data_IF_777503745112
#
_entry.id   IF_777503745112
#
_cell.length_a   1.000
_cell.length_b   1.000
_cell.length_c   1.000
_cell.angle_alpha   90.00
_cell.angle_beta   90.00
_cell.angle_gamma   90.00
#
_symmetry.space_group_name_H-M   'P 1'
#
loop_
_entity.id
_entity.type
_entity.pdbx_description
1 polymer ?
#
# COMPACT_ATOMS: atom_id res chain seq x y z
N UNK A 1 2.52 10.64 -38.87
CA UNK A 1 2.77 11.82 -37.88
C UNK A 1 1.90 10.66 -36.47
N UNK A 2 2.65 10.49 -35.29
CA UNK A 2 1.63 9.95 -34.15
C UNK A 2 0.70 10.95 -33.60
N UNK A 3 -0.55 10.67 -33.76
CA UNK A 3 -0.80 11.80 -33.76
C UNK A 3 -1.50 11.38 -31.83
N UNK A 4 -0.95 12.52 -31.23
CA UNK A 4 -0.86 12.21 -29.65
C UNK A 4 -1.96 12.76 -28.92
N UNK A 5 -3.11 11.58 -28.12
CA UNK A 5 -4.17 11.96 -27.18
C UNK A 5 -3.55 12.79 -25.51
N UNK A 6 -3.94 14.21 -25.88
CA UNK A 6 -3.69 15.52 -24.88
C UNK A 6 -5.33 14.88 -23.96
N UNK A 7 -4.71 14.59 -22.30
CA UNK A 7 -5.66 15.24 -21.80
C UNK A 7 -5.21 15.93 -20.39
N UNK A 8 -5.69 16.62 -20.22
CA UNK A 8 -5.89 17.84 -19.51
C UNK A 8 -6.31 17.73 -18.24
N UNK A 9 -5.64 17.46 -17.02
CA UNK A 9 -6.15 17.25 -15.35
C UNK A 9 -5.09 18.34 -14.50
N UNK A 10 -6.13 18.77 -13.71
CA UNK A 10 -5.76 19.77 -12.44
C UNK A 10 -4.75 19.22 -12.11
N UNK A 11 -4.24 18.20 -11.20
CA UNK A 11 -3.61 17.54 -10.58
C UNK A 11 -3.26 16.29 -11.12
N UNK A 12 -1.84 15.61 -11.24
CA UNK A 12 -1.43 14.86 -11.92
C UNK A 12 -0.87 13.57 -10.83
N UNK A 13 -0.95 12.59 -10.55
CA UNK A 13 -0.15 11.75 -9.92
C UNK A 13 0.48 10.75 -11.21
N UNK A 14 2.23 10.59 -11.40
CA UNK A 14 2.90 9.97 -11.52
C UNK A 14 3.68 8.95 -10.92
N UNK A 15 2.88 7.13 -11.45
CA UNK A 15 3.17 6.10 -11.31
C UNK A 15 1.94 6.07 -9.75
N UNK A 16 1.12 4.39 -9.95
CA UNK A 16 0.38 4.33 -9.41
C UNK A 16 0.47 3.48 -8.60
N UNK A 17 1.77 3.53 -7.23
CA UNK A 17 2.12 3.12 -6.59
C UNK A 17 1.31 3.27 -4.71
N UNK A 18 1.48 2.61 -3.86
CA UNK A 18 0.73 2.94 -2.85
C UNK A 18 0.54 4.25 -2.17
N UNK A 19 1.80 4.80 -2.62
CA UNK A 19 1.69 6.48 -1.83
C UNK A 19 0.86 7.06 -2.56
N UNK A 20 1.16 7.45 -4.24
CA UNK A 20 0.30 8.43 -4.99
C UNK A 20 -1.09 7.86 -4.84
N UNK A 21 -1.63 6.12 -5.15
CA UNK A 21 -2.88 5.76 -4.90
C UNK A 21 -3.35 6.84 -3.59
N UNK A 22 -2.53 6.57 -2.15
CA UNK A 22 -3.39 6.95 -1.03
C UNK A 22 -3.37 8.90 -0.94
N UNK A 23 -2.54 9.63 -1.90
CA UNK A 23 -2.66 10.77 -2.23
C UNK A 23 -3.90 11.37 -3.06
N UNK A 24 -4.04 10.70 -4.19
CA UNK A 24 -5.20 10.46 -4.93
C UNK A 24 -6.56 10.73 -4.48
N UNK A 25 -6.24 9.63 -3.18
CA UNK A 25 -7.78 9.03 -2.67
C UNK A 25 -7.88 10.15 -1.77
N UNK A 26 -6.86 10.49 -1.20
CA UNK A 26 -7.50 11.57 0.09
C UNK A 26 -7.47 12.96 -0.21
N UNK A 27 -6.69 13.35 -1.21
CA UNK A 27 -7.56 14.94 -2.02
C UNK A 27 -8.55 14.85 -2.91
N UNK A 28 -8.98 13.79 -3.45
CA UNK A 28 -10.55 13.68 -3.87
C UNK A 28 -11.46 13.44 -2.50
N UNK A 29 -10.91 12.88 -1.27
CA UNK A 29 -11.89 13.22 0.12
C UNK A 29 -11.81 14.70 0.19
N UNK A 30 -10.93 15.51 0.37
CA UNK A 30 -10.86 16.61 1.14
C UNK A 30 -11.58 17.47 -0.05
N UNK A 31 -11.41 17.32 -1.65
CA UNK A 31 -12.29 18.23 -2.45
C UNK A 31 -13.67 17.83 -2.53
N UNK A 32 -14.08 16.93 -1.89
CA UNK A 32 -15.61 16.60 -1.27
C UNK A 32 -15.58 17.30 -0.82
N UNK A 33 -15.36 17.19 0.63
CA UNK A 33 -15.19 18.10 1.92
C UNK A 33 -15.50 19.27 1.87
N UNK A 34 -14.53 19.85 0.76
CA UNK A 34 -14.67 21.45 0.56
C UNK A 34 -15.62 21.49 -0.68
N UNK A 35 -16.05 21.16 -1.59
CA UNK A 35 -17.10 21.42 -2.05
C UNK A 35 -16.33 22.20 -3.29
N UNK A 36 -15.01 21.51 -3.58
CA UNK A 36 -14.15 21.94 -4.62
C UNK A 36 -14.44 20.97 -5.40
N UNK A 37 -14.26 21.22 -7.25
CA UNK A 37 -14.28 20.58 -8.42
C UNK A 37 -12.46 20.87 -9.06
N UNK A 38 -11.88 19.50 -8.75
CA UNK A 38 -10.90 19.38 -9.14
C UNK A 38 -10.22 17.90 -10.02
N UNK A 39 -10.04 17.96 -11.56
CA UNK A 39 -9.48 16.67 -12.14
C UNK A 39 -8.10 16.13 -11.40
N UNK A 40 -8.41 15.03 -10.92
CA UNK A 40 -7.49 14.16 -10.98
C UNK A 40 -6.87 12.85 -11.26
N UNK A 41 -5.86 13.01 -12.04
CA UNK A 41 -5.52 11.99 -12.53
C UNK A 41 -4.30 11.33 -12.41
N UNK A 42 -4.10 9.89 -12.37
CA UNK A 42 -2.79 8.56 -11.86
C UNK A 42 -2.54 8.05 -13.00
N UNK A 43 -1.52 8.36 -13.41
CA UNK A 43 -0.70 7.99 -14.92
C UNK A 43 0.59 6.68 -14.12
N UNK A 44 0.48 5.40 -14.65
CA UNK A 44 0.68 4.64 -14.82
C UNK A 44 1.79 4.01 -15.71
N UNK A 45 3.13 3.55 -15.43
CA UNK A 45 4.16 2.68 -16.78
C UNK A 45 3.56 1.22 -17.16
N UNK A 46 3.26 0.65 -16.01
CA UNK A 46 2.34 -0.39 -16.36
C UNK A 46 1.44 -1.00 -17.12
N UNK A 47 1.44 -2.04 -17.51
CA UNK A 47 0.17 -2.31 -18.31
C UNK A 47 -1.18 -2.29 -16.99
N UNK A 48 -0.69 -2.79 -15.85
CA UNK A 48 -2.04 -2.43 -14.87
C UNK A 48 -1.15 -2.42 -13.62
N UNK A 49 -2.25 -1.62 -12.67
CA UNK A 49 -1.67 -1.02 -11.39
C UNK A 49 -1.14 -2.22 -10.62
N UNK A 50 0.00 -2.01 -10.01
CA UNK A 50 0.34 -2.98 -8.98
C UNK A 50 1.44 -4.15 -9.34
N UNK A 51 1.95 -3.79 -10.96
CA UNK A 51 2.39 -4.91 -11.73
C UNK A 51 3.72 -4.94 -11.44
N UNK A 52 4.15 -3.79 -10.93
CA UNK A 52 5.67 -3.77 -10.59
C UNK A 52 5.96 -3.85 -8.89
N UNK A 53 4.66 -4.34 -8.35
CA UNK A 53 4.93 -4.31 -6.96
C UNK A 53 5.29 -5.58 -6.12
N UNK A 54 6.27 -5.60 -5.35
CA UNK A 54 6.70 -6.91 -4.26
C UNK A 54 5.08 -7.76 -4.25
N UNK A 55 5.51 -9.28 -4.36
CA UNK A 55 4.03 -9.76 -3.52
C UNK A 55 3.79 -9.72 -2.05
N UNK A 56 5.05 -9.64 -1.38
CA UNK A 56 4.88 -9.73 0.21
C UNK A 56 5.25 -8.96 0.79
N UNK A 57 4.49 -8.42 1.44
CA UNK A 57 5.18 -7.01 2.31
C UNK A 57 4.11 -7.33 4.10
N UNK A 58 4.97 -6.80 5.08
CA UNK A 58 4.06 -6.34 6.30
C UNK A 58 3.49 -5.09 6.44
N UNK A 59 2.28 -4.58 6.71
CA UNK A 59 1.51 -3.86 6.60
C UNK A 59 0.81 -3.62 7.89
N UNK A 60 1.16 -2.02 8.04
CA UNK A 60 0.56 -1.07 9.34
C UNK A 60 -0.36 -0.81 9.28
N UNK A 61 -1.73 -1.21 9.38
CA UNK A 61 -2.85 -0.83 9.44
C UNK A 61 -3.44 0.28 9.39
N UNK A 62 -2.79 1.16 10.43
CA UNK A 62 -3.04 2.82 10.53
C UNK A 62 -3.26 3.22 9.58
N UNK A 63 -2.63 3.73 8.28
CA UNK A 63 -2.67 4.46 7.55
C UNK A 63 -4.16 4.17 6.75
N UNK A 64 -3.77 3.02 6.34
CA UNK A 64 -5.58 2.29 5.86
C UNK A 64 -6.75 2.54 6.50
N UNK A 65 -6.35 2.42 7.90
CA UNK A 65 -7.86 3.18 8.78
C UNK A 65 -8.21 4.58 8.93
N UNK A 66 -6.63 5.32 8.59
CA UNK A 66 -7.02 7.15 8.61
C UNK A 66 -7.41 7.74 7.11
N UNK A 67 -7.20 6.65 6.25
CA UNK A 67 -7.39 6.83 4.56
C UNK A 67 -9.32 6.67 4.85
N UNK A 68 -9.44 5.50 5.36
CA UNK A 68 -10.52 4.99 4.94
C UNK A 68 -11.59 4.64 6.43
N UNK A 69 -11.53 6.19 7.20
CA UNK A 69 -12.48 5.57 8.72
C UNK A 69 -13.45 4.47 8.95
N UNK A 70 -14.26 5.07 7.90
CA UNK A 70 -15.63 4.18 7.84
C UNK A 70 -15.89 2.08 7.60
N UNK A 71 -14.16 2.02 7.25
CA UNK A 71 -13.73 0.31 6.93
C UNK A 71 -12.99 -0.24 8.41
N UNK A 72 -13.25 -1.57 8.31
CA UNK A 72 -12.53 -2.42 9.06
C UNK A 72 -11.72 -3.18 8.89
N UNK A 73 -10.73 -3.39 9.38
CA UNK A 73 -9.34 -4.75 9.02
C UNK A 73 -10.05 -5.87 7.84
N UNK A 74 -10.98 -6.63 8.33
CA UNK A 74 -11.45 -7.32 6.96
C UNK A 74 -12.04 -6.58 5.75
N UNK A 75 -12.24 -5.24 5.73
CA UNK A 75 -12.55 -4.64 4.31
C UNK A 75 -11.05 -4.69 3.67
N UNK A 76 -9.69 -4.65 4.17
CA UNK A 76 -8.79 -4.56 3.41
C UNK A 76 -7.78 -6.06 2.80
N UNK A 77 -7.22 -5.82 1.56
CA UNK A 77 -6.70 -7.26 1.32
C UNK A 77 -5.92 -7.54 1.64
N UNK A 78 -5.98 -7.58 3.31
CA UNK A 78 -4.59 -8.54 4.16
C UNK A 78 -4.85 -10.06 4.17
N UNK A 79 -3.65 -10.74 4.35
CA UNK A 79 -3.98 -12.26 4.19
C UNK A 79 -3.88 -12.92 5.58
N UNK A 80 -3.11 -12.16 6.73
CA UNK A 80 -2.93 -12.70 7.85
C UNK A 80 -2.47 -11.93 8.79
N UNK A 81 -2.81 -11.99 10.36
CA UNK A 81 -2.42 -10.53 10.97
C UNK A 81 -1.09 -11.59 11.51
N UNK A 82 0.26 -10.60 11.67
CA UNK A 82 1.21 -11.09 12.45
C UNK A 82 0.96 -11.28 14.11
N UNK A 83 1.16 -12.33 14.34
CA UNK A 83 0.80 -13.12 16.01
C UNK A 83 1.93 -13.44 16.58
N UNK A 84 3.36 -13.69 15.57
CA UNK A 84 4.26 -14.54 16.79
C UNK A 84 5.14 -14.01 15.65
N UNK A 85 6.50 -13.49 15.87
CA UNK A 85 7.65 -13.57 15.03
C UNK A 85 8.78 -14.25 15.90
N UNK A 86 10.36 -14.84 15.12
CA UNK A 86 10.85 -15.51 15.74
C UNK A 86 12.21 -14.89 14.86
N UNK A 87 13.57 -15.00 15.07
CA UNK A 87 14.41 -14.19 14.78
C UNK A 87 15.70 -15.52 14.57
N UNK A 88 16.17 -16.00 13.55
CA UNK A 88 16.74 -17.42 13.11
C UNK A 88 17.95 -17.10 12.79
N UNK A 89 19.40 -17.53 13.03
CA UNK A 89 20.55 -17.83 12.39
C UNK A 89 20.76 -18.83 11.72
N UNK A 90 20.87 -18.84 11.14
CA UNK A 90 20.75 -20.41 9.99
C UNK A 90 22.62 -20.74 9.54
N UNK A 91 22.99 -21.98 9.67
CA UNK A 91 24.08 -22.37 9.00
C UNK A 91 23.95 -23.35 8.21
N UNK A 92 24.99 -23.89 7.60
CA UNK A 92 24.42 -24.69 6.37
C UNK A 92 23.95 -26.49 6.89
N UNK A 93 24.21 -26.13 8.64
CA UNK A 93 23.63 -27.93 9.58
C UNK A 93 22.65 -27.03 10.45
N UNK A 94 22.63 -26.13 11.00
CA UNK A 94 22.12 -25.34 12.12
C UNK A 94 20.90 -24.44 11.71
N UNK A 95 20.26 -24.58 12.82
CA UNK A 95 19.01 -23.41 13.05
C UNK A 95 19.47 -22.76 14.49
N UNK A 96 19.89 -21.87 15.09
CA UNK A 96 20.35 -21.00 15.89
C UNK A 96 19.21 -19.94 16.47
N UNK A 97 18.06 -20.08 17.50
CA UNK A 97 16.73 -18.59 17.43
C UNK A 97 17.46 -17.80 18.55
N UNK A 98 17.22 -16.73 18.32
CA UNK A 98 17.91 -15.81 18.89
C UNK A 98 16.42 -15.54 20.16
N UNK A 99 17.08 -15.28 21.46
CA UNK A 99 16.25 -14.93 22.72
C UNK A 99 15.35 -14.10 22.47
N UNK A 100 15.80 -13.15 21.95
CA UNK A 100 15.03 -11.97 21.63
C UNK A 100 14.66 -11.31 20.30
N UNK A 101 14.36 -10.33 20.06
CA UNK A 101 13.52 -9.61 18.68
C UNK A 101 13.64 -8.34 18.90
N UNK A 102 14.83 -7.67 18.44
CA UNK A 102 15.15 -6.17 18.44
C UNK A 102 13.77 -5.49 17.78
N UNK A 103 13.31 -4.52 18.76
CA UNK A 103 11.68 -3.63 19.07
C UNK A 103 11.53 -3.11 17.34
N UNK A 104 12.88 -2.88 16.66
CA UNK A 104 12.39 -2.56 15.24
C UNK A 104 12.23 -3.78 14.26
N UNK A 105 12.12 -4.70 14.93
CA UNK A 105 11.75 -6.14 14.08
C UNK A 105 10.73 -6.97 14.43
N UNK A 106 9.81 -5.84 15.16
CA UNK A 106 8.55 -6.54 16.26
C UNK A 106 7.36 -5.59 15.24
N UNK A 107 6.60 -6.42 14.36
CA UNK A 107 5.61 -6.03 13.87
C UNK A 107 4.03 -6.51 14.22
N UNK A 108 3.39 -6.72 15.40
CA UNK A 108 2.88 -7.07 16.56
C UNK A 108 1.36 -6.21 15.76
N UNK A 109 0.46 -6.71 15.73
CA UNK A 109 -0.63 -5.73 15.03
C UNK A 109 -0.26 -5.23 13.98
N UNK A 110 0.15 -5.63 12.81
CA UNK A 110 0.53 -5.57 11.07
C UNK A 110 -0.13 -6.82 10.67
N UNK A 111 -0.04 -6.26 9.44
CA UNK A 111 -0.42 -7.68 8.75
C UNK A 111 0.41 -8.39 7.12
N UNK A 112 0.30 -9.27 7.26
CA UNK A 112 0.92 -9.91 5.63
C UNK A 112 0.01 -9.16 4.24
N UNK A 113 0.28 -8.59 3.72
CA UNK A 113 -0.33 -8.57 2.75
C UNK A 113 0.72 -8.95 1.34
N UNK A 114 0.08 -9.10 0.38
CA UNK A 114 0.25 -8.92 -0.92
C UNK A 114 -0.11 -7.46 -1.73
N UNK A 115 1.45 -6.55 -1.33
CA UNK A 115 1.43 -5.09 -1.95
C UNK A 115 0.92 -5.04 -3.31
N UNK A 116 0.83 -5.61 -4.46
CA UNK A 116 0.04 -5.48 -5.42
C UNK A 116 -1.17 -5.58 -5.52
N UNK A 117 -1.47 -6.99 -4.70
CA UNK A 117 -3.44 -7.13 -3.99
C UNK A 117 -3.50 -5.71 -3.51
N UNK A 118 -2.85 -5.29 -2.75
CA UNK A 118 -3.31 -3.53 -1.75
C UNK A 118 -3.05 -2.41 -2.91
N UNK A 119 -2.59 -2.74 -3.87
CA UNK A 119 -2.18 -1.49 -4.71
C UNK A 119 -3.46 -1.03 -5.65
N UNK A 120 -3.55 -2.77 -6.47
CA UNK A 120 -5.14 -2.91 -7.23
C UNK A 120 -6.06 -2.73 -6.57
N UNK A 121 -6.23 -2.68 -5.00
CA UNK A 121 -7.46 -2.61 -4.66
C UNK A 121 -7.61 -1.15 -4.27
N UNK A 122 -6.88 -0.51 -4.02
CA UNK A 122 -6.76 1.06 -3.79
C UNK A 122 -7.05 2.29 -5.37
#
# INVERSE_FOLDING_TARGET
MIEREVLEVDVLFVGAGPASLAGAIHLRQLLRESGQDASVGVLEKAGEVGAHSLSGAIIDPRALRELFPDKIDQDFPFEAEVWEEHLYYLTGTRKISFPFIPPSMKHHGCFVASLGKLTRWL
#
